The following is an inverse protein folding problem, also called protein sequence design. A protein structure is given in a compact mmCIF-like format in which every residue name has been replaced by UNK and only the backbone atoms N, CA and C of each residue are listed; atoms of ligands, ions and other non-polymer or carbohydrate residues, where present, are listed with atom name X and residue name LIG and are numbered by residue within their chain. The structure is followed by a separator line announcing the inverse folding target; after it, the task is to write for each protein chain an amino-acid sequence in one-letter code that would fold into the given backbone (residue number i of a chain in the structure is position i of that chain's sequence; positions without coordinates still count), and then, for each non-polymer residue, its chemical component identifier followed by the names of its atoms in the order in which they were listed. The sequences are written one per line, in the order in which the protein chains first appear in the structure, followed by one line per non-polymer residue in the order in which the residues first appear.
data_IF_329814348174
#
_entry.id   IF_329814348174
#
_cell.length_a   1.000
_cell.length_b   1.000
_cell.length_c   1.000
_cell.angle_alpha   90.00
_cell.angle_beta   90.00
_cell.angle_gamma   90.00
#
_symmetry.space_group_name_H-M   'P 1'
#
loop_
_entity.id
_entity.type
_entity.pdbx_description
1 polymer ?
#
# COMPACT_ATOMS: atom_id res chain seq x y z
N UNK A 1 0.68 45.82 -29.73
CA UNK A 1 2.00 45.04 -28.89
C UNK A 1 0.93 44.69 -27.23
N UNK A 2 0.78 43.26 -27.61
CA UNK A 2 -0.10 42.73 -26.29
C UNK A 2 0.31 42.80 -25.73
N UNK A 3 -0.10 43.53 -24.19
CA UNK A 3 0.39 43.07 -23.07
C UNK A 3 -0.33 41.49 -22.67
N UNK A 4 1.05 40.65 -22.84
CA UNK A 4 0.74 39.24 -22.36
C UNK A 4 0.51 39.76 -20.52
N UNK A 5 -0.73 39.51 -19.89
CA UNK A 5 -1.11 39.55 -18.78
C UNK A 5 0.07 38.57 -17.83
N UNK A 6 0.33 39.64 -16.82
CA UNK A 6 1.60 38.94 -15.76
C UNK A 6 1.06 37.49 -14.94
N UNK A 7 0.73 36.25 -15.23
CA UNK A 7 0.76 34.87 -14.90
C UNK A 7 0.95 35.20 -13.05
N UNK A 8 -0.53 35.09 -12.47
CA UNK A 8 -0.06 35.09 -11.26
C UNK A 8 0.66 34.36 -10.52
N UNK A 9 1.39 34.46 -9.46
CA UNK A 9 2.31 33.31 -8.90
C UNK A 9 1.86 32.23 -8.39
N UNK A 10 0.58 32.39 -7.93
CA UNK A 10 -0.69 31.12 -7.28
C UNK A 10 -0.79 29.59 -8.28
N UNK A 11 -0.64 30.46 -9.85
CA UNK A 11 -1.39 29.73 -10.80
C UNK A 11 -0.11 29.57 -11.27
N UNK A 12 1.21 29.77 -11.13
CA UNK A 12 2.42 29.24 -11.47
C UNK A 12 3.09 28.39 -10.60
N UNK A 13 2.46 28.43 -9.61
CA UNK A 13 2.71 27.38 -8.28
C UNK A 13 1.78 26.51 -8.51
N UNK A 14 0.55 26.21 -8.89
CA UNK A 14 -0.46 25.80 -9.20
C UNK A 14 -0.29 24.35 -10.10
N UNK A 15 0.64 25.21 -11.64
CA UNK A 15 0.87 24.42 -12.75
C UNK A 15 2.16 23.71 -12.27
N UNK A 16 3.11 24.04 -11.32
CA UNK A 16 4.14 23.14 -11.20
C UNK A 16 3.81 22.12 -10.02
N UNK A 17 3.06 22.13 -9.51
CA UNK A 17 2.08 21.06 -7.80
C UNK A 17 1.97 20.15 -8.91
N UNK A 18 1.14 20.07 -10.46
CA UNK A 18 1.06 19.11 -10.97
C UNK A 18 1.66 18.46 -12.06
N UNK A 19 3.16 18.64 -11.85
CA UNK A 19 4.19 17.73 -12.17
C UNK A 19 4.19 17.09 -11.38
N UNK A 20 4.21 15.76 -12.02
CA UNK A 20 5.07 14.56 -11.43
C UNK A 20 5.54 14.52 -10.41
N UNK A 21 6.14 14.06 -9.15
CA UNK A 21 7.29 14.09 -8.64
C UNK A 21 8.60 12.97 -9.08
N UNK A 22 7.94 12.07 -10.12
CA UNK A 22 8.98 10.84 -10.66
C UNK A 22 9.79 12.21 -12.19
N UNK A 23 8.90 12.74 -12.25
CA UNK A 23 9.58 13.54 -13.54
C UNK A 23 10.07 15.05 -13.16
N UNK A 24 11.25 14.47 -12.25
CA UNK A 24 12.66 15.62 -11.83
C UNK A 24 13.15 16.77 -12.86
N UNK A 25 12.94 16.09 -14.37
CA UNK A 25 13.67 16.76 -15.50
C UNK A 25 13.09 18.15 -16.35
N UNK A 26 11.83 17.52 -15.73
CA UNK A 26 10.69 18.68 -15.90
C UNK A 26 10.76 19.82 -15.12
N UNK A 27 10.99 18.99 -13.71
CA UNK A 27 10.77 20.07 -12.86
C UNK A 27 12.39 21.28 -12.59
N UNK A 28 13.61 20.10 -13.14
CA UNK A 28 14.96 21.33 -13.03
C UNK A 28 14.76 22.16 -14.34
N UNK A 29 13.89 21.97 -15.21
CA UNK A 29 14.19 23.01 -16.40
C UNK A 29 13.09 23.98 -16.01
N UNK A 30 11.84 23.62 -15.07
CA UNK A 30 10.93 24.83 -15.08
C UNK A 30 11.94 25.68 -13.53
N UNK A 31 13.24 25.35 -13.16
CA UNK A 31 14.01 25.56 -12.34
C UNK A 31 15.17 27.20 -13.08
N UNK A 32 14.91 26.92 -14.58
CA UNK A 32 15.94 27.47 -15.29
C UNK A 32 15.21 28.71 -16.19
N UNK A 33 13.59 28.70 -16.39
CA UNK A 33 12.76 29.77 -17.21
C UNK A 33 12.64 30.82 -16.38
N UNK A 34 12.75 30.91 -15.56
CA UNK A 34 12.85 32.78 -14.66
C UNK A 34 12.50 32.57 -13.07
N UNK A 35 12.31 33.79 -12.76
CA UNK A 35 12.63 33.62 -11.21
C UNK A 35 11.03 33.23 -10.51
N UNK A 36 10.12 34.00 -11.66
CA UNK A 36 8.97 32.98 -10.97
C UNK A 36 8.83 31.67 -10.60
N UNK A 37 9.51 30.83 -11.23
CA UNK A 37 9.19 29.39 -11.50
C UNK A 37 10.40 28.69 -10.40
N UNK A 38 11.51 29.34 -10.25
CA UNK A 38 12.54 28.92 -9.27
C UNK A 38 11.95 28.17 -8.25
N UNK A 39 11.36 29.23 -7.30
CA UNK A 39 11.07 28.93 -5.56
C UNK A 39 10.52 27.92 -5.74
N UNK A 40 9.31 27.20 -6.57
CA UNK A 40 7.97 26.36 -6.26
C UNK A 40 8.85 24.74 -6.86
N UNK A 41 9.74 25.09 -8.01
CA UNK A 41 9.71 23.86 -8.94
C UNK A 41 11.57 23.26 -8.38
N UNK A 42 12.04 24.44 -7.46
CA UNK A 42 13.46 23.85 -6.27
C UNK A 42 12.74 23.34 -5.41
N UNK A 43 11.74 23.92 -4.53
CA UNK A 43 11.43 23.27 -3.05
C UNK A 43 11.03 21.60 -3.82
N UNK A 44 9.91 21.58 -4.77
CA UNK A 44 9.74 20.12 -5.13
C UNK A 44 10.63 19.18 -5.65
N UNK A 45 11.68 19.51 -6.09
CA UNK A 45 12.96 18.81 -6.24
C UNK A 45 13.46 18.39 -5.17
N UNK A 46 13.62 18.91 -4.02
CA UNK A 46 14.19 18.50 -3.12
C UNK A 46 13.29 17.79 -1.97
N UNK A 47 11.93 17.91 -1.91
CA UNK A 47 11.19 17.59 -1.23
C UNK A 47 10.47 16.11 -0.96
N UNK A 48 11.61 15.13 -2.23
CA UNK A 48 11.12 13.80 -2.21
C UNK A 48 12.88 13.13 -2.86
N UNK A 49 13.43 12.67 -1.79
CA UNK A 49 14.31 11.96 -2.20
C UNK A 49 14.79 10.68 -2.23
N UNK A 50 15.17 10.03 -3.44
CA UNK A 50 15.27 8.63 -3.51
C UNK A 50 16.73 8.38 -3.79
N UNK A 51 17.41 7.00 -2.74
CA UNK A 51 18.51 6.90 -2.94
C UNK A 51 18.67 5.21 -2.95
N UNK A 52 19.30 5.02 -4.01
CA UNK A 52 19.52 3.71 -4.47
C UNK A 52 20.93 3.43 -4.51
N UNK A 53 21.42 2.65 -3.76
CA UNK A 53 22.69 2.19 -3.99
C UNK A 53 22.87 0.84 -4.52
N UNK A 54 23.62 0.94 -6.11
CA UNK A 54 23.88 -0.52 -6.70
C UNK A 54 25.12 -1.05 -6.04
N UNK A 55 26.24 -0.46 -4.98
CA UNK A 55 27.08 -1.10 -4.69
C UNK A 55 27.51 -1.74 -3.36
N UNK A 56 27.98 -3.00 -3.10
CA UNK A 56 27.73 -3.55 -1.77
C UNK A 56 29.22 -2.42 -1.35
N UNK A 57 30.01 -2.37 -1.24
CA UNK A 57 31.20 -1.89 -0.18
C UNK A 57 31.38 -0.22 -0.46
N UNK A 58 30.36 0.62 -0.60
CA UNK A 58 30.40 2.16 -0.64
C UNK A 58 31.74 2.59 -1.14
N UNK A 59 32.78 1.43 -1.78
CA UNK A 59 34.20 1.78 -2.13
C UNK A 59 34.35 2.87 -2.73
N UNK A 60 34.13 3.48 -3.26
CA UNK A 60 33.87 4.65 -3.64
C UNK A 60 32.77 6.03 -3.31
N UNK A 61 33.27 6.52 -2.28
CA UNK A 61 32.14 7.54 -1.73
C UNK A 61 31.96 8.56 -3.07
N UNK A 62 32.61 9.00 -3.91
CA UNK A 62 31.95 9.45 -5.04
C UNK A 62 30.98 9.08 -6.14
N UNK A 63 30.30 7.62 -5.84
CA UNK A 63 29.72 7.21 -6.31
C UNK A 63 28.40 7.39 -5.45
N UNK A 64 29.04 6.86 -4.47
CA UNK A 64 27.95 6.47 -3.44
C UNK A 64 26.57 7.35 -2.92
N UNK A 65 25.31 7.40 -3.55
CA UNK A 65 24.23 8.38 -3.53
C UNK A 65 24.06 8.48 -2.09
N UNK A 66 24.04 7.41 -1.27
CA UNK A 66 23.96 7.56 0.36
C UNK A 66 24.66 8.49 1.07
N UNK A 67 26.33 8.42 1.23
CA UNK A 67 27.46 9.42 1.74
C UNK A 67 27.22 10.67 0.96
N UNK A 68 26.75 10.75 -0.49
CA UNK A 68 26.98 12.22 -0.77
C UNK A 68 25.91 12.78 -0.27
N UNK A 69 24.50 12.18 0.02
CA UNK A 69 23.49 12.95 0.38
C UNK A 69 23.56 12.96 1.72
N UNK A 70 24.56 12.18 2.52
CA UNK A 70 24.68 12.57 3.90
C UNK A 70 25.77 14.24 4.30
N UNK A 71 26.47 13.94 3.54
CA UNK A 71 27.29 15.23 3.12
C UNK A 71 26.89 16.47 2.66
N UNK A 72 25.48 16.31 1.78
CA UNK A 72 25.05 17.48 1.55
C UNK A 72 24.02 18.09 2.31
N UNK A 73 23.38 16.79 3.14
CA UNK A 73 22.22 17.23 4.40
C UNK A 73 23.28 17.94 5.50
N UNK A 74 24.15 17.72 5.77
CA UNK A 74 25.03 17.94 6.69
C UNK A 74 26.02 19.52 6.25
N UNK A 75 25.84 19.53 5.72
CA UNK A 75 26.65 20.83 4.74
C UNK A 75 25.55 22.05 4.54
N UNK A 76 24.24 21.79 3.87
CA UNK A 76 23.14 22.59 3.57
C UNK A 76 21.63 22.12 4.50
N UNK A 77 21.94 22.62 5.85
CA UNK A 77 20.48 22.64 6.69
C UNK A 77 19.55 23.27 6.22
N UNK A 78 19.44 23.89 5.27
CA UNK A 78 18.65 24.66 4.62
C UNK A 78 17.48 23.99 3.41
N UNK A 79 18.37 23.11 2.84
CA UNK A 79 17.68 22.14 1.87
C UNK A 79 17.39 20.86 2.33
N UNK A 80 17.74 20.31 3.34
CA UNK A 80 17.89 19.55 4.38
C UNK A 80 16.34 19.54 4.92
N UNK A 81 15.61 20.61 4.96
CA UNK A 81 14.45 21.03 5.89
C UNK A 81 13.33 21.02 4.82
N UNK A 82 14.14 21.05 3.11
CA UNK A 82 13.00 20.91 2.21
C UNK A 82 12.44 19.34 2.09
N UNK A 83 13.30 18.47 2.29
CA UNK A 83 12.86 16.80 2.38
C UNK A 83 12.09 16.37 3.20
N UNK A 84 11.04 16.02 2.54
CA UNK A 84 9.87 15.42 3.12
C UNK A 84 9.78 14.17 3.25
N UNK A 85 9.93 13.17 1.98
CA UNK A 85 9.84 12.26 1.93
C UNK A 85 11.45 11.70 1.28
N UNK A 86 11.46 10.51 2.28
CA UNK A 86 12.58 9.82 1.62
C UNK A 86 12.62 8.37 1.53
N UNK A 87 13.55 7.80 0.28
CA UNK A 87 13.08 6.03 -0.14
C UNK A 87 14.65 5.93 0.03
N UNK A 88 14.79 4.87 0.82
CA UNK A 88 16.00 4.12 1.33
C UNK A 88 16.04 3.08 0.55
N UNK A 89 16.48 2.44 -0.60
CA UNK A 89 16.53 1.03 -1.09
C UNK A 89 18.47 0.73 -1.12
N UNK A 90 18.05 -0.52 -0.58
CA UNK A 90 19.11 -1.47 -1.26
C UNK A 90 18.85 -2.36 -2.25
N UNK A 91 19.72 -2.24 -3.00
CA UNK A 91 19.57 -2.85 -4.91
C UNK A 91 20.56 -3.40 -4.35
N UNK A 92 21.15 -4.29 -4.48
CA UNK A 92 21.79 -5.32 -5.00
C UNK A 92 21.33 -6.94 -4.75
N UNK A 93 22.06 -7.80 -5.62
CA UNK A 93 22.33 -9.38 -5.18
C UNK A 93 22.55 -10.20 -4.69
N UNK A 94 21.64 -11.52 -4.40
CA UNK A 94 21.31 -12.73 -3.26
C UNK A 94 23.09 -12.57 -2.64
N UNK A 95 23.90 -12.33 -3.36
CA UNK A 95 25.63 -13.58 -2.97
C UNK A 95 26.17 -12.90 -1.87
N UNK A 96 25.84 -11.63 -1.61
CA UNK A 96 26.74 -10.58 -0.90
C UNK A 96 26.04 -10.23 0.91
N UNK A 97 24.66 -9.93 1.14
CA UNK A 97 23.80 -9.86 1.85
C UNK A 97 23.56 -8.53 2.09
N UNK A 98 22.76 -7.60 2.78
CA UNK A 98 22.43 -6.06 2.45
C UNK A 98 22.99 -5.63 3.23
N UNK A 99 23.43 -4.49 3.08
CA UNK A 99 24.90 -3.20 3.43
C UNK A 99 23.42 -2.86 4.92
N UNK A 100 22.32 -2.78 4.58
CA UNK A 100 21.43 -2.29 6.36
C UNK A 100 21.77 -2.87 7.07
N UNK A 101 22.02 -4.14 7.18
CA UNK A 101 22.80 -4.99 8.44
C UNK A 101 23.82 -4.99 9.10
N UNK A 102 24.53 -3.83 8.14
CA UNK A 102 25.84 -3.22 8.63
C UNK A 102 25.58 -1.85 9.01
N UNK A 103 24.84 -1.03 8.47
CA UNK A 103 25.20 0.23 8.30
C UNK A 103 24.79 1.00 9.74
N UNK A 104 26.24 1.26 10.56
CA UNK A 104 25.63 2.35 11.99
C UNK A 104 25.88 3.14 11.73
N UNK A 105 26.50 4.27 10.91
CA UNK A 105 26.75 5.38 11.00
C UNK A 105 25.89 6.35 9.33
N UNK A 106 25.44 5.77 8.34
CA UNK A 106 25.00 6.93 7.21
C UNK A 106 23.95 7.28 7.57
N UNK A 107 22.79 5.97 7.48
CA UNK A 107 21.31 6.50 7.44
C UNK A 107 20.87 7.03 8.81
N UNK A 108 21.70 6.43 10.17
CA UNK A 108 21.57 7.41 11.63
C UNK A 108 21.48 8.75 11.20
N UNK A 109 22.74 9.03 10.46
CA UNK A 109 23.16 10.24 10.42
C UNK A 109 22.34 11.44 9.26
N UNK A 110 21.87 10.02 8.22
CA UNK A 110 21.00 11.24 6.98
C UNK A 110 19.60 11.63 8.24
N UNK A 111 19.17 10.27 8.74
CA UNK A 111 17.62 10.96 9.43
C UNK A 111 17.90 12.00 10.33
N UNK A 112 18.89 12.07 10.94
CA UNK A 112 19.57 12.80 12.30
C UNK A 112 18.74 14.66 11.59
N UNK A 113 19.61 14.46 10.30
CA UNK A 113 19.52 15.89 9.37
C UNK A 113 18.19 16.32 9.11
N UNK A 114 17.00 15.58 8.72
CA UNK A 114 15.72 15.59 8.33
C UNK A 114 14.35 16.31 8.85
N UNK A 115 14.68 17.00 9.76
CA UNK A 115 13.59 17.82 10.89
C UNK A 115 12.09 17.97 10.31
N UNK A 116 11.63 17.75 9.33
CA UNK A 116 10.78 18.30 8.33
C UNK A 116 10.13 16.95 8.05
N UNK A 117 10.46 15.83 7.86
CA UNK A 117 10.41 14.77 7.69
C UNK A 117 8.46 14.16 7.94
N UNK A 118 8.03 13.94 6.48
CA UNK A 118 6.55 13.55 6.50
C UNK A 118 6.46 12.00 6.14
N UNK A 119 7.25 11.54 4.98
CA UNK A 119 7.32 10.29 4.73
C UNK A 119 8.59 9.72 4.73
N UNK A 120 8.95 8.08 5.08
CA UNK A 120 10.08 7.21 5.22
C UNK A 120 9.45 5.94 4.31
N UNK A 121 10.18 5.68 3.31
CA UNK A 121 9.79 4.51 2.54
C UNK A 121 11.44 3.13 2.52
N UNK A 122 11.23 2.14 3.38
CA UNK A 122 12.75 1.25 3.29
C UNK A 122 12.19 0.22 2.67
N UNK A 123 12.96 0.08 1.48
CA UNK A 123 12.84 -1.46 0.73
C UNK A 123 13.96 -1.85 1.07
N UNK A 124 13.82 -2.79 1.55
CA UNK A 124 15.49 -4.26 1.55
C UNK A 124 15.16 -5.09 0.54
N UNK A 125 16.37 -6.50 0.95
CA UNK A 125 16.21 -7.63 -0.12
C UNK A 125 15.76 -8.88 0.75
N UNK A 126 14.42 -8.46 2.28
CA UNK A 126 14.59 -10.06 2.69
C UNK A 126 15.25 -9.44 3.69
N UNK A 127 15.99 -8.51 4.08
CA UNK A 127 17.05 -8.50 5.12
C UNK A 127 16.96 -7.60 6.47
N UNK A 128 17.92 -7.83 7.13
CA UNK A 128 17.25 -7.01 8.76
C UNK A 128 17.89 -5.75 8.57
N UNK A 129 17.35 -4.75 9.66
CA UNK A 129 18.16 -3.00 9.55
C UNK A 129 19.30 -3.55 10.66
N UNK A 130 20.07 -2.57 10.66
CA UNK A 130 21.28 -2.68 11.57
C UNK A 130 20.14 -2.15 12.88
N UNK A 131 20.99 -2.59 14.15
CA UNK A 131 20.24 -1.66 15.55
C UNK A 131 20.83 -0.31 15.33
N UNK A 132 21.85 0.83 14.99
CA UNK A 132 21.51 1.99 15.01
C UNK A 132 20.90 2.42 13.96
N UNK A 133 20.20 2.04 12.97
CA UNK A 133 19.30 2.27 11.60
C UNK A 133 17.71 2.17 12.63
N UNK A 134 17.45 0.80 13.46
CA UNK A 134 16.36 0.54 14.10
C UNK A 134 16.10 2.23 15.32
N UNK A 135 17.17 2.11 15.90
CA UNK A 135 17.34 3.24 17.15
C UNK A 135 16.95 4.62 16.37
N UNK A 136 17.47 4.65 15.36
CA UNK A 136 17.16 6.34 14.95
C UNK A 136 15.82 6.29 13.95
N UNK A 137 15.58 5.25 13.60
CA UNK A 137 13.98 5.17 13.59
C UNK A 137 13.20 5.28 14.24
N UNK A 138 13.23 4.79 15.69
CA UNK A 138 12.72 4.80 16.84
C UNK A 138 12.70 6.17 17.22
N UNK A 139 13.41 7.14 17.10
CA UNK A 139 13.26 8.68 17.55
C UNK A 139 12.50 9.14 16.50
N UNK A 140 12.90 9.11 15.16
CA UNK A 140 12.29 9.70 13.69
C UNK A 140 10.68 9.66 13.86
N UNK A 141 10.15 7.95 14.39
CA UNK A 141 8.58 7.78 14.42
C UNK A 141 8.12 9.10 15.53
N UNK A 142 8.89 9.60 16.96
CA UNK A 142 8.32 10.15 17.77
C UNK A 142 8.28 12.03 16.98
N UNK A 143 8.52 11.92 15.82
CA UNK A 143 8.27 13.21 15.08
C UNK A 143 6.63 13.22 15.25
N UNK A 144 5.96 14.48 15.13
CA UNK A 144 4.39 14.54 15.33
C UNK A 144 4.35 14.62 13.35
N UNK A 145 5.40 15.43 12.60
CA UNK A 145 5.09 15.44 11.54
C UNK A 145 5.38 14.46 10.21
N UNK A 146 5.85 12.99 11.17
CA UNK A 146 5.97 12.13 10.40
C UNK A 146 4.19 10.99 9.86
N UNK A 147 3.94 11.15 9.02
CA UNK A 147 2.96 10.20 9.13
C UNK A 147 3.23 9.05 8.27
N UNK A 148 3.45 9.08 7.26
CA UNK A 148 3.75 7.77 6.29
C UNK A 148 4.81 7.03 6.46
N UNK A 149 4.59 5.55 6.92
CA UNK A 149 5.84 4.85 7.26
C UNK A 149 5.62 3.50 6.07
N UNK A 150 6.67 2.86 5.60
CA UNK A 150 6.12 1.84 4.50
C UNK A 150 7.67 1.14 4.72
N UNK A 151 7.47 -0.34 4.93
CA UNK A 151 8.50 -1.07 5.25
C UNK A 151 8.38 -2.01 3.66
N UNK A 152 9.34 -2.49 2.93
CA UNK A 152 9.27 -3.39 2.15
C UNK A 152 10.08 -3.99 1.84
N UNK A 153 10.01 -5.65 1.88
CA UNK A 153 11.22 -6.84 2.12
C UNK A 153 11.83 -6.56 2.93
N UNK A 154 11.83 -5.55 4.44
CA UNK A 154 12.30 -6.10 5.25
C UNK A 154 12.28 -6.93 6.49
N UNK A 155 13.21 -7.62 7.25
CA UNK A 155 12.59 -8.81 7.93
C UNK A 155 13.39 -7.86 9.40
N UNK A 156 12.16 -8.51 10.85
CA UNK A 156 12.31 -8.15 12.15
C UNK A 156 12.39 -9.14 12.73
N UNK A 157 13.63 -10.03 12.46
CA UNK A 157 14.01 -10.99 13.59
C UNK A 157 14.42 -11.28 15.19
N UNK A 158 14.84 -10.13 15.20
CA UNK A 158 15.70 -9.65 16.72
C UNK A 158 14.13 -9.69 17.40
N UNK A 159 14.19 -10.56 18.73
CA UNK A 159 13.31 -9.90 19.80
C UNK A 159 13.46 -8.71 20.31
N UNK A 160 14.90 -8.10 20.63
CA UNK A 160 15.27 -7.39 20.71
C UNK A 160 14.54 -6.17 20.20
N UNK A 161 14.34 -6.25 18.86
CA UNK A 161 13.41 -4.94 18.04
C UNK A 161 12.03 -6.01 17.32
N UNK A 162 11.53 -6.46 17.99
CA UNK A 162 10.27 -5.93 17.04
C UNK A 162 9.94 -5.08 15.98
N UNK A 163 9.41 -5.45 15.15
CA UNK A 163 8.53 -3.64 14.51
C UNK A 163 7.81 -3.34 15.05
N UNK A 164 6.80 -3.90 15.91
CA UNK A 164 6.12 -3.27 16.93
C UNK A 164 6.89 -1.69 17.44
N UNK A 165 7.76 -2.38 18.31
CA UNK A 165 8.62 -1.73 19.39
C UNK A 165 9.19 -0.74 18.60
N UNK A 166 9.29 0.18 17.28
CA UNK A 166 9.31 1.36 16.70
C UNK A 166 8.66 1.51 16.85
N UNK A 167 7.14 1.65 17.09
CA UNK A 167 6.13 2.63 17.27
C UNK A 167 6.27 3.36 18.91
N UNK A 168 6.84 2.69 19.87
CA UNK A 168 6.74 2.69 21.41
C UNK A 168 6.69 3.89 21.80
N UNK A 169 7.52 5.22 20.44
CA UNK A 169 7.48 6.82 20.92
C UNK A 169 6.66 7.33 19.93
N UNK A 170 6.10 6.99 19.19
CA UNK A 170 5.66 7.56 17.60
C UNK A 170 4.34 8.41 18.73
N UNK A 171 3.97 9.56 17.63
CA UNK A 171 3.49 10.31 18.07
C UNK A 171 2.20 11.16 16.69
N UNK A 172 1.09 11.12 17.21
CA UNK A 172 -0.70 10.94 16.09
C UNK A 172 -0.43 10.04 15.48
N UNK A 173 -1.22 10.09 14.17
CA UNK A 173 -1.88 9.08 13.53
C UNK A 173 -0.89 8.66 12.21
N UNK A 174 -0.70 7.68 12.08
CA UNK A 174 0.26 7.23 11.29
C UNK A 174 -0.37 6.19 9.85
N UNK A 175 0.00 6.36 8.84
CA UNK A 175 -0.48 5.49 7.61
C UNK A 175 0.78 4.51 7.77
N UNK A 176 0.76 3.48 8.04
CA UNK A 176 1.69 2.07 7.95
C UNK A 176 1.82 1.04 6.60
N UNK A 177 2.38 0.79 5.88
CA UNK A 177 2.89 -0.03 4.68
C UNK A 177 3.84 -1.16 5.06
N UNK A 178 3.64 -2.32 4.98
CA UNK A 178 3.93 -3.52 5.29
C UNK A 178 4.03 -4.41 4.04
N UNK A 179 4.85 -4.64 3.05
CA UNK A 179 5.21 -5.63 2.02
C UNK A 179 6.06 -6.46 2.04
N UNK A 180 5.71 -7.64 1.53
CA UNK A 180 6.75 -8.53 1.73
C UNK A 180 7.92 -9.24 2.90
N UNK A 181 7.42 -7.87 4.23
CA UNK A 181 8.28 -8.35 5.57
C UNK A 181 7.68 -9.02 6.23
N UNK A 182 8.17 -10.12 7.03
CA UNK A 182 8.53 -10.78 7.96
C UNK A 182 9.07 -10.37 9.35
N UNK A 183 7.74 -10.28 10.51
CA UNK A 183 8.32 -9.62 11.57
C UNK A 183 7.30 -11.14 12.43
N UNK A 184 8.91 -11.71 13.61
CA UNK A 184 8.65 -12.89 14.11
C UNK A 184 8.27 -12.01 15.20
N UNK A 185 7.06 -12.10 16.46
CA UNK A 185 7.11 -11.75 17.17
C UNK A 185 7.55 -12.70 18.29
N UNK A 186 8.89 -12.69 18.98
CA UNK A 186 8.82 -14.08 20.00
C UNK A 186 7.68 -13.43 21.11
N UNK A 187 6.98 -14.71 21.84
CA UNK A 187 6.28 -14.69 22.87
C UNK A 187 7.52 -14.69 24.05
N UNK A 188 7.98 -13.35 24.40
CA UNK A 188 9.38 -13.56 25.24
C UNK A 188 8.60 -13.22 26.33
N UNK A 189 8.83 -13.93 27.42
CA UNK A 189 8.59 -13.62 28.97
C UNK A 189 8.88 -12.11 29.73
N UNK A 190 8.85 -11.16 28.91
CA UNK A 190 9.63 -10.18 29.60
C UNK A 190 8.15 -9.22 29.91
N UNK A 191 8.07 -8.39 31.02
CA UNK A 191 6.85 -7.87 31.72
C UNK A 191 6.25 -6.83 30.51
N UNK A 192 4.50 -6.96 30.55
CA UNK A 192 4.31 -5.78 29.44
C UNK A 192 4.83 -4.35 29.63
N UNK A 193 4.81 -3.86 28.82
CA UNK A 193 5.03 -2.08 29.06
C UNK A 193 4.16 -1.71 29.78
N UNK A 194 4.33 -0.68 30.87
CA UNK A 194 3.88 -0.13 32.05
C UNK A 194 2.60 0.71 31.57
N UNK A 195 1.27 0.77 32.11
CA UNK A 195 -0.15 0.53 31.65
C UNK A 195 -0.06 2.85 31.21
N UNK A 196 0.93 3.39 31.57
CA UNK A 196 1.08 4.70 30.86
C UNK A 196 1.68 4.93 29.47
N UNK A 197 1.52 3.76 28.52
CA UNK A 197 2.11 3.81 26.98
C UNK A 197 1.04 4.63 26.51
N UNK A 198 1.52 5.78 25.59
CA UNK A 198 0.86 6.47 24.66
C UNK A 198 0.99 5.14 23.55
N UNK A 199 0.18 4.62 23.01
CA UNK A 199 0.22 3.83 22.08
C UNK A 199 0.11 4.68 20.51
N UNK A 200 0.58 4.34 19.39
CA UNK A 200 0.63 5.32 18.19
C UNK A 200 -0.64 4.52 17.74
N UNK A 201 -1.90 5.78 17.20
CA UNK A 201 -2.88 5.55 16.43
C UNK A 201 -2.27 4.84 15.11
N UNK A 202 -3.23 3.89 14.37
CA UNK A 202 -3.27 4.26 13.04
C UNK A 202 -4.54 4.26 12.30
N UNK A 203 -4.44 5.74 11.32
CA UNK A 203 -5.76 5.85 10.70
C UNK A 203 -5.60 5.12 8.92
N UNK A 204 -4.75 4.40 9.03
CA UNK A 204 -3.93 3.56 7.18
C UNK A 204 -3.32 2.22 7.73
N UNK A 205 -3.12 1.19 7.79
CA UNK A 205 -2.74 0.15 7.22
C UNK A 205 -2.66 -0.81 5.81
N UNK A 206 -1.83 -0.84 5.55
CA UNK A 206 -1.69 -1.79 4.20
C UNK A 206 -0.95 -2.76 4.72
N UNK A 207 -1.44 -4.55 4.69
CA UNK A 207 -0.31 -5.79 4.63
C UNK A 207 -0.47 -6.34 3.72
N UNK A 208 0.60 -6.44 3.19
CA UNK A 208 1.06 -7.29 1.99
C UNK A 208 1.97 -8.63 2.34
N UNK A 209 1.82 -9.35 3.22
CA UNK A 209 2.64 -10.64 4.09
C UNK A 209 2.48 -12.02 3.35
N UNK A 210 3.84 -12.97 4.02
CA UNK A 210 3.32 -14.63 3.70
C UNK A 210 2.10 -14.74 4.66
N UNK A 211 1.57 -15.99 4.26
CA UNK A 211 0.14 -16.06 5.20
C UNK A 211 0.75 -16.20 7.05
N UNK A 212 2.10 -17.51 7.20
CA UNK A 212 2.41 -17.24 8.44
C UNK A 212 2.97 -16.03 9.19
N UNK A 213 3.42 -15.40 8.32
CA UNK A 213 4.23 -14.04 9.05
C UNK A 213 2.77 -12.93 9.16
N UNK A 214 1.63 -12.87 8.40
CA UNK A 214 0.55 -12.36 8.63
C UNK A 214 -0.22 -12.97 9.53
N UNK A 215 -0.26 -13.86 9.74
CA UNK A 215 -0.73 -14.34 11.04
C UNK A 215 -0.01 -13.83 12.37
N UNK A 216 1.19 -14.37 12.78
CA UNK A 216 2.14 -14.09 13.43
C UNK A 216 1.56 -12.19 13.62
N UNK A 217 2.02 -11.30 12.85
CA UNK A 217 2.17 -10.26 12.58
C UNK A 217 0.81 -9.45 13.59
N UNK A 218 -0.47 -10.44 12.80
CA UNK A 218 -1.95 -9.89 13.66
C UNK A 218 -2.26 -10.18 15.24
N UNK A 219 -1.63 -11.08 15.16
CA UNK A 219 -1.89 -11.51 16.87
C UNK A 219 -1.07 -10.73 17.47
N UNK A 220 0.40 -10.58 17.43
CA UNK A 220 0.82 -9.14 17.72
C UNK A 220 0.47 -7.98 17.95
N UNK A 221 -0.25 -7.76 16.61
CA UNK A 221 -0.83 -6.28 16.79
C UNK A 221 -2.07 -6.40 17.63
N UNK A 222 -2.78 -7.46 17.66
CA UNK A 222 -4.22 -7.07 18.53
C UNK A 222 -3.37 -7.56 20.09
N UNK A 223 -2.47 -7.83 20.62
CA UNK A 223 -2.11 -8.10 21.72
C UNK A 223 -2.07 -6.85 22.45
N UNK A 224 -2.26 -7.33 23.61
CA UNK A 224 -2.22 -5.97 24.58
C UNK A 224 -0.73 -5.53 25.01
N UNK A 225 -0.16 -5.80 24.34
CA UNK A 225 1.67 -5.44 24.50
C UNK A 225 1.83 -4.84 23.29
N UNK A 226 0.98 -4.23 22.13
CA UNK A 226 1.19 -3.91 21.35
C UNK A 226 0.98 -2.04 21.33
N UNK A 227 2.33 -1.58 20.82
CA UNK A 227 2.81 -0.24 20.57
C UNK A 227 2.01 0.79 19.64
N UNK A 228 0.90 -0.35 19.14
CA UNK A 228 0.43 0.22 17.94
C UNK A 228 -1.35 0.12 18.27
N UNK A 229 -2.04 0.78 18.28
CA UNK A 229 -3.60 1.12 18.64
C UNK A 229 -4.45 1.27 17.53
N UNK A 230 -4.74 0.20 17.07
CA UNK A 230 -5.86 -0.11 15.73
C UNK A 230 -7.09 0.50 16.09
N UNK A 231 -7.50 1.14 17.31
CA UNK A 231 -8.71 1.92 17.40
C UNK A 231 -9.78 2.94 16.47
N UNK A 232 -8.70 3.40 15.70
CA UNK A 232 -8.87 4.57 14.77
C UNK A 232 -8.87 4.44 13.81
N UNK A 233 -8.69 2.31 13.01
CA UNK A 233 -8.27 2.45 11.97
C UNK A 233 -9.61 3.00 10.95
N UNK A 234 -9.30 3.63 9.96
CA UNK A 234 -10.10 4.22 8.86
C UNK A 234 -10.26 3.33 7.37
N UNK A 235 -8.77 2.92 7.72
CA UNK A 235 -8.48 2.32 6.16
C UNK A 235 -7.42 1.26 6.51
N UNK A 236 -8.09 0.23 5.86
CA UNK A 236 -7.67 -1.18 5.85
C UNK A 236 -7.23 -1.94 4.24
N UNK A 237 -5.67 -2.26 4.06
CA UNK A 237 -5.17 -2.63 3.10
C UNK A 237 -4.46 -3.88 2.92
N UNK A 238 -5.67 -5.08 2.40
CA UNK A 238 -5.09 -6.52 2.41
C UNK A 238 -4.45 -7.38 1.37
N UNK A 239 -3.33 -7.67 0.74
CA UNK A 239 -3.19 -8.50 0.01
C UNK A 239 -3.45 -9.99 0.45
N UNK A 240 -4.08 -11.21 0.02
CA UNK A 240 -4.41 -12.13 0.05
C UNK A 240 -3.79 -13.45 -0.40
N UNK A 241 -3.15 -12.79 -2.27
CA UNK A 241 -3.19 -13.11 -3.45
C UNK A 241 -2.34 -14.36 -2.57
N UNK A 242 -2.39 -16.10 -3.22
CA UNK A 242 -1.41 -16.88 -2.17
C UNK A 242 -1.85 -17.49 -0.89
N UNK A 243 -2.21 -16.62 -0.63
CA UNK A 243 -2.89 -16.94 1.21
C UNK A 243 -4.35 -18.32 0.88
N UNK A 244 -4.09 -19.28 1.29
CA UNK A 244 -5.32 -20.44 1.84
C UNK A 244 -6.17 -19.37 2.70
N UNK A 245 -5.88 -19.09 3.77
CA UNK A 245 -7.04 -18.12 4.83
C UNK A 245 -6.89 -16.87 5.09
N UNK A 246 -7.43 -16.10 3.98
CA UNK A 246 -7.68 -14.31 3.97
C UNK A 246 -8.68 -14.48 5.84
N UNK A 247 -9.29 -15.71 5.95
CA UNK A 247 -9.67 -15.30 7.81
C UNK A 247 -9.42 -14.98 8.72
N UNK A 248 -7.40 -14.93 8.69
CA UNK A 248 -6.65 -14.24 9.53
C UNK A 248 -7.13 -12.97 9.88
N UNK A 249 -7.19 -12.16 8.69
CA UNK A 249 -7.89 -10.50 9.25
C UNK A 249 -8.98 -10.44 9.68
N UNK A 250 -9.87 -11.45 10.21
CA UNK A 250 -11.45 -11.64 10.37
C UNK A 250 -10.93 -11.02 12.31
N UNK A 251 -9.87 -11.25 12.65
CA UNK A 251 -9.86 -10.60 14.22
C UNK A 251 -9.38 -8.92 14.32
N UNK A 252 -9.15 -8.68 13.58
CA UNK A 252 -8.57 -7.28 12.73
C UNK A 252 -9.78 -6.45 12.52
N UNK A 253 -10.40 -6.91 11.62
CA UNK A 253 -11.67 -6.21 11.04
C UNK A 253 -12.44 -6.55 12.65
N UNK A 254 -13.20 -7.10 13.40
CA UNK A 254 -13.77 -7.43 14.19
C UNK A 254 -13.17 -6.48 15.21
N UNK A 255 -11.71 -6.21 15.55
CA UNK A 255 -11.60 -4.68 16.42
C UNK A 255 -11.37 -3.57 15.60
N UNK A 256 -11.90 -3.46 14.41
CA UNK A 256 -12.26 -2.26 14.03
C UNK A 256 -13.79 -2.06 13.33
N UNK A 257 -14.25 -2.81 13.63
CA UNK A 257 -15.69 -2.77 12.88
C UNK A 257 -16.26 -1.36 13.22
N UNK A 258 -16.22 -0.85 14.12
CA UNK A 258 -16.70 0.41 14.78
C UNK A 258 -16.26 1.95 13.72
N UNK A 259 -15.56 1.65 13.27
CA UNK A 259 -13.82 2.77 12.60
C UNK A 259 -13.90 2.66 11.04
N UNK A 260 -13.39 1.68 11.08
CA UNK A 260 -13.49 1.31 9.70
C UNK A 260 -14.06 1.71 8.58
N UNK A 261 -13.52 2.69 7.52
CA UNK A 261 -14.74 2.94 6.47
C UNK A 261 -14.44 2.55 5.36
N UNK A 262 -13.10 1.72 5.21
CA UNK A 262 -12.91 1.79 3.54
C UNK A 262 -11.85 -0.18 4.03
N UNK A 263 -12.18 -0.82 3.01
CA UNK A 263 -11.56 -1.93 3.14
C UNK A 263 -11.01 -2.47 1.39
N UNK A 264 -9.63 -2.64 1.06
CA UNK A 264 -9.16 -2.90 -0.35
C UNK A 264 -8.38 -4.06 -0.05
N UNK A 265 -8.81 -5.02 -0.92
CA UNK A 265 -8.43 -6.35 -1.01
C UNK A 265 -7.84 -6.90 -2.21
N UNK A 266 -6.87 -6.99 -2.31
CA UNK A 266 -5.61 -7.80 -3.19
C UNK A 266 -5.90 -9.56 -3.41
N UNK A 267 -6.63 -9.83 -4.35
CA UNK A 267 -6.40 -11.30 -3.73
C UNK A 267 -6.48 -11.97 -5.55
N UNK A 268 -5.97 -13.36 -6.12
CA UNK A 268 -5.72 -14.52 -6.80
C UNK A 268 -6.50 -15.52 -6.87
N UNK A 269 -6.92 -15.79 -5.47
CA UNK A 269 -7.65 -17.06 -5.08
C UNK A 269 -8.65 -17.11 -4.08
N UNK A 270 -9.80 -17.75 -4.15
CA UNK A 270 -10.69 -18.63 -3.01
C UNK A 270 -9.95 -18.32 -2.08
N UNK A 271 -10.46 -17.99 -1.06
CA UNK A 271 -10.19 -18.07 0.32
C UNK A 271 -11.09 -19.49 1.05
N UNK A 272 -10.85 -20.36 1.54
CA UNK A 272 -11.48 -21.70 2.19
C UNK A 272 -12.27 -21.37 3.35
N UNK A 273 -11.96 -19.86 3.94
CA UNK A 273 -12.87 -19.26 5.08
C UNK A 273 -12.99 -17.51 4.60
N UNK A 274 -14.11 -17.39 4.94
CA UNK A 274 -14.62 -16.01 4.60
C UNK A 274 -14.31 -14.84 5.35
N UNK A 275 -13.85 -13.76 4.76
CA UNK A 275 -13.60 -12.48 5.49
C UNK A 275 -15.14 -11.45 5.83
N UNK A 276 -15.64 -11.45 6.98
CA UNK A 276 -16.14 -10.70 7.93
C UNK A 276 -16.36 -9.07 7.34
N UNK A 277 -16.70 -8.90 6.24
CA UNK A 277 -16.89 -7.79 5.65
C UNK A 277 -17.78 -6.90 5.67
N UNK A 278 -19.33 -7.76 6.48
CA UNK A 278 -20.50 -7.20 6.30
C UNK A 278 -21.15 -5.83 7.61
N UNK A 279 -19.95 -5.39 8.07
CA UNK A 279 -19.95 -3.99 8.72
C UNK A 279 -19.00 -2.75 7.94
N UNK A 280 -18.26 -2.79 6.90
CA UNK A 280 -16.85 -2.15 5.99
C UNK A 280 -18.30 -1.41 5.16
N UNK A 281 -18.46 -0.42 5.27
CA UNK A 281 -19.01 1.28 4.21
C UNK A 281 -18.56 0.52 2.95
N UNK A 282 -17.55 1.08 2.74
CA UNK A 282 -16.79 1.24 1.34
C UNK A 282 -15.82 -0.27 1.30
N UNK A 283 -15.72 -1.11 -0.08
CA UNK A 283 -14.89 -2.54 -0.50
C UNK A 283 -14.14 -1.77 -1.62
N UNK A 284 -13.15 -2.19 -1.80
CA UNK A 284 -12.34 -2.48 -3.24
C UNK A 284 -12.02 -3.88 -2.94
N UNK A 285 -12.06 -4.57 -4.18
CA UNK A 285 -11.77 -5.69 -4.60
C UNK A 285 -10.96 -6.04 -6.13
N UNK A 286 -10.02 -6.22 -5.82
CA UNK A 286 -8.90 -6.22 -6.91
C UNK A 286 -8.59 -8.28 -7.02
N UNK A 287 -9.32 -8.64 -8.28
CA UNK A 287 -9.47 -10.12 -8.40
C UNK A 287 -8.34 -10.27 -9.60
N UNK A 288 -7.13 -11.24 -9.40
CA UNK A 288 -6.56 -11.36 -10.64
C UNK A 288 -6.64 -12.85 -11.34
N UNK A 289 -7.34 -13.33 -11.81
CA UNK A 289 -7.99 -14.88 -12.38
C UNK A 289 -7.41 -14.80 -13.67
N UNK A 290 -5.75 -15.26 -14.06
CA UNK A 290 -5.13 -15.83 -15.24
C UNK A 290 -5.17 -17.10 -15.59
N UNK A 291 -4.71 -17.96 -14.18
CA UNK A 291 -4.57 -19.56 -14.74
C UNK A 291 -5.78 -20.46 -14.19
N UNK A 292 -5.93 -21.35 -14.93
CA UNK A 292 -7.31 -22.03 -15.57
C UNK A 292 -7.60 -22.92 -14.39
N UNK A 293 -6.54 -23.26 -13.31
CA UNK A 293 -6.82 -23.82 -12.51
C UNK A 293 -7.51 -22.79 -10.71
N UNK A 294 -7.46 -22.14 -11.59
CA UNK A 294 -8.71 -21.38 -10.11
C UNK A 294 -10.05 -21.02 -10.33
N UNK A 295 -10.92 -20.85 -9.09
CA UNK A 295 -12.30 -20.86 -9.11
C UNK A 295 -12.65 -19.82 -10.36
N UNK A 296 -13.40 -20.17 -10.91
CA UNK A 296 -14.05 -18.81 -11.64
C UNK A 296 -14.16 -17.62 -10.52
N UNK A 297 -13.75 -15.87 -11.47
CA UNK A 297 -13.96 -14.73 -10.51
C UNK A 297 -15.45 -14.33 -9.68
N UNK A 298 -16.48 -14.63 -10.00
CA UNK A 298 -17.62 -14.75 -9.36
C UNK A 298 -17.31 -15.93 -8.08
N UNK A 299 -17.18 -16.93 -8.17
CA UNK A 299 -17.29 -17.92 -7.52
C UNK A 299 -16.00 -17.69 -6.18
N UNK A 300 -14.99 -17.26 -6.67
CA UNK A 300 -13.89 -17.03 -5.87
C UNK A 300 -14.09 -15.64 -4.51
N UNK A 301 -15.20 -14.60 -5.44
CA UNK A 301 -15.51 -13.33 -4.70
C UNK A 301 -16.62 -13.75 -3.35
N UNK A 302 -17.66 -14.83 -4.20
CA UNK A 302 -18.33 -15.29 -3.01
C UNK A 302 -17.98 -15.98 -2.06
N UNK A 303 -16.67 -16.94 -2.17
CA UNK A 303 -15.94 -17.75 -1.14
C UNK A 303 -15.24 -16.78 -0.27
N UNK A 304 -15.28 -15.78 -0.84
CA UNK A 304 -14.14 -14.69 0.41
C UNK A 304 -14.84 -13.66 1.05
N UNK A 305 -16.01 -13.00 0.52
CA UNK A 305 -16.95 -12.38 1.13
C UNK A 305 -17.56 -12.92 2.37
N UNK A 306 -18.27 -14.06 1.99
CA UNK A 306 -19.34 -14.63 2.80
C UNK A 306 -20.32 -14.67 2.72
N UNK A 307 -21.70 -15.23 3.82
CA UNK A 307 -23.26 -14.21 3.51
C UNK A 307 -23.17 -13.40 4.67
N UNK A 308 -23.45 -11.89 4.39
CA UNK A 308 -23.45 -10.94 5.07
C UNK A 308 -24.29 -11.28 6.45
N UNK A 309 -23.77 -10.74 7.60
CA UNK A 309 -24.58 -10.83 8.97
C UNK A 309 -26.07 -9.61 8.62
N UNK A 310 -26.90 -9.83 9.73
CA UNK A 310 -28.18 -9.58 9.54
C UNK A 310 -28.00 -8.25 9.85
N UNK A 311 -27.08 -7.50 9.61
CA UNK A 311 -26.28 -5.82 10.45
C UNK A 311 -25.70 -5.60 9.20
N UNK A 312 -25.49 -5.68 7.70
CA UNK A 312 -24.71 -5.24 6.58
C UNK A 312 -25.28 -3.85 6.79
N UNK A 313 -23.53 -3.34 6.42
CA UNK A 313 -23.38 -1.68 6.54
C UNK A 313 -22.62 -1.43 5.08
N UNK A 314 -22.60 -2.49 4.12
CA UNK A 314 -21.73 -2.16 2.81
C UNK A 314 -22.86 -0.96 2.13
N UNK A 315 -22.04 0.04 1.65
CA UNK A 315 -22.72 0.71 0.77
C UNK A 315 -22.39 0.79 -0.63
N UNK A 316 -20.71 0.55 -0.64
CA UNK A 316 -20.50 0.74 -1.53
C UNK A 316 -19.33 -0.65 -1.90
N UNK A 317 -19.37 -1.20 -3.12
CA UNK A 317 -18.77 -2.25 -4.02
C UNK A 317 -17.85 -2.09 -4.93
N UNK A 318 -16.84 -1.41 -5.42
CA UNK A 318 -16.35 -2.02 -6.58
C UNK A 318 -14.99 -3.06 -6.49
N UNK A 319 -15.45 -3.73 -7.80
CA UNK A 319 -14.60 -4.98 -7.94
C UNK A 319 -14.13 -5.06 -9.76
N UNK A 320 -12.46 -5.32 -9.28
CA UNK A 320 -11.74 -5.14 -10.46
C UNK A 320 -10.96 -6.70 -10.66
N UNK A 321 -11.78 -6.85 -11.96
CA UNK A 321 -11.50 -8.37 -12.59
C UNK A 321 -10.61 -8.36 -13.69
N UNK A 322 -9.30 -8.91 -13.16
CA UNK A 322 -8.72 -9.17 -14.39
C UNK A 322 -8.21 -10.48 -14.65
N UNK A 323 -9.12 -11.06 -15.83
CA UNK A 323 -9.40 -12.41 -16.49
C UNK A 323 -8.81 -12.26 -17.53
N UNK A 324 -8.92 -13.89 -17.86
CA UNK A 324 -9.30 -14.04 -19.10
C UNK A 324 -10.23 -14.51 -19.98
N UNK A 325 -10.54 -14.23 -21.21
CA UNK A 325 -11.77 -14.18 -22.21
C UNK A 325 -12.86 -15.72 -21.72
N UNK A 326 -12.12 -16.76 -21.33
CA UNK A 326 -12.65 -18.25 -21.53
C UNK A 326 -13.10 -18.38 -20.14
N UNK A 327 -12.15 -17.89 -18.96
CA UNK A 327 -12.75 -18.11 -17.92
C UNK A 327 -13.80 -17.08 -17.00
N UNK A 328 -14.32 -16.18 -17.82
CA UNK A 328 -15.95 -15.55 -17.09
C UNK A 328 -16.48 -16.34 -18.38
N UNK A 329 -16.35 -16.06 -20.14
CA UNK A 329 -17.75 -16.45 -20.71
C UNK A 329 -17.96 -17.95 -20.86
N UNK A 330 -17.04 -19.11 -20.73
CA UNK A 330 -17.59 -20.50 -20.32
C UNK A 330 -18.02 -20.90 -19.09
N UNK A 331 -18.22 -19.40 -18.21
CA UNK A 331 -18.99 -20.17 -17.04
C UNK A 331 -20.17 -19.95 -16.75
N UNK A 332 -20.41 -20.78 -16.06
CA UNK A 332 -22.57 -21.20 -15.67
C UNK A 332 -22.65 -19.63 -14.91
N UNK A 333 -24.06 -19.05 -15.51
CA UNK A 333 -24.49 -18.14 -14.79
C UNK A 333 -25.19 -18.01 -13.70
N UNK A 334 -25.29 -19.42 -13.73
CA UNK A 334 -25.46 -20.09 -12.06
C UNK A 334 -24.65 -19.62 -11.37
N UNK A 335 -23.69 -20.09 -11.19
CA UNK A 335 -22.42 -19.79 -10.26
C UNK A 335 -21.98 -18.63 -9.81
N UNK A 336 -22.64 -17.51 -10.38
CA UNK A 336 -22.58 -15.89 -9.48
C UNK A 336 -23.55 -15.89 -8.80
N UNK A 337 -24.62 -16.83 -8.36
CA UNK A 337 -26.11 -16.99 -7.94
C UNK A 337 -25.47 -16.39 -5.87
N UNK A 338 -24.09 -17.15 -5.67
CA UNK A 338 -23.93 -16.80 -4.39
C UNK A 338 -23.61 -15.60 -4.22
N UNK A 339 -22.92 -15.05 -5.18
CA UNK A 339 -22.01 -13.37 -5.07
C UNK A 339 -23.10 -12.83 -4.74
N UNK A 340 -24.03 -12.63 -6.02
CA UNK A 340 -25.27 -12.05 -5.94
C UNK A 340 -26.16 -12.17 -4.73
N UNK A 341 -26.39 -13.05 -3.99
CA UNK A 341 -27.21 -13.05 -3.03
C UNK A 341 -26.28 -12.27 -1.99
N UNK A 342 -25.15 -12.11 -1.81
CA UNK A 342 -24.31 -11.39 -0.76
C UNK A 342 -24.41 -9.66 -1.43
N UNK A 343 -23.87 -9.60 -2.51
CA UNK A 343 -23.97 -8.04 -2.76
C UNK A 343 -25.26 -7.42 -2.86
N UNK A 344 -26.34 -8.18 -3.06
CA UNK A 344 -27.78 -7.60 -3.15
C UNK A 344 -28.26 -6.72 -1.67
N UNK A 345 -27.22 -7.14 -0.35
CA UNK A 345 -27.44 -6.57 0.55
C UNK A 345 -26.84 -4.94 0.57
N UNK A 346 -26.14 -4.80 -0.83
CA UNK A 346 -25.49 -3.59 -0.86
C UNK A 346 -26.04 -2.28 -0.96
N UNK A 347 -26.13 -1.08 0.17
CA UNK A 347 -27.34 -0.15 -0.33
C UNK A 347 -27.27 0.86 -1.32
N UNK A 348 -26.11 1.40 -1.70
CA UNK A 348 -25.88 2.00 -2.64
C UNK A 348 -25.62 1.78 -4.24
N UNK A 349 -24.76 1.02 -4.54
CA UNK A 349 -23.73 0.72 -5.53
C UNK A 349 -23.16 0.08 -5.42
N UNK A 350 -22.77 -1.13 -6.94
CA UNK A 350 -21.67 -2.44 -7.09
C UNK A 350 -21.36 -1.64 -8.44
N UNK A 351 -20.21 -1.50 -8.58
CA UNK A 351 -19.20 -1.41 -9.78
C UNK A 351 -18.17 -2.65 -9.83
N UNK A 352 -18.77 -3.12 -11.56
CA UNK A 352 -18.12 -4.86 -11.63
C UNK A 352 -17.21 -3.69 -12.97
N UNK A 353 -15.92 -3.62 -12.58
CA UNK A 353 -14.75 -3.64 -13.81
C UNK A 353 -13.97 -4.84 -14.14
N UNK A 354 -14.46 -5.44 -15.30
CA UNK A 354 -13.60 -6.15 -15.85
C UNK A 354 -12.42 -6.16 -16.77
N UNK A 355 -11.11 -6.34 -16.49
CA UNK A 355 -10.12 -6.70 -18.04
C UNK A 355 -10.29 -7.82 -18.53
N UNK A 356 -10.10 -7.75 -19.63
CA UNK A 356 -10.02 -8.66 -20.04
C UNK A 356 -8.61 -9.46 -20.64
N UNK A 357 -8.00 -9.92 -20.40
CA UNK A 357 -6.13 -9.99 -21.12
C UNK A 357 -6.67 -11.03 -22.14
N UNK A 358 -6.18 -10.49 -23.39
CA UNK A 358 -6.55 -10.83 -24.88
C UNK A 358 -5.40 -10.56 -25.49
N UNK A 359 -4.31 -11.67 -26.39
CA UNK A 359 -3.42 -11.49 -27.20
C UNK A 359 -4.51 -11.22 -29.00
N UNK A 360 -5.73 -11.24 -28.77
CA UNK A 360 -6.30 -10.90 -29.72
C UNK A 360 -6.86 -9.58 -30.36
N UNK A 361 -6.00 -9.09 -31.13
CA UNK A 361 -6.32 -7.58 -30.94
C UNK A 361 -7.21 -6.98 -31.69
N UNK A 362 -8.25 -7.92 -32.63
CA UNK A 362 -8.97 -7.81 -33.43
C UNK A 362 -10.33 -8.33 -32.64
N UNK A 363 -10.32 -9.10 -31.66
CA UNK A 363 -11.89 -9.95 -30.77
C UNK A 363 -11.74 -8.88 -29.55
N UNK A 364 -11.04 -7.91 -29.09
CA UNK A 364 -11.22 -6.83 -28.36
C UNK A 364 -12.51 -6.68 -27.61
N UNK A 365 -12.90 -5.49 -28.29
CA UNK A 365 -14.48 -4.81 -28.40
C UNK A 365 -16.01 -6.09 -28.48
N UNK A 366 -15.79 -7.13 -28.78
CA UNK A 366 -16.22 -8.35 -28.89
C UNK A 366 -16.56 -9.05 -27.33
N UNK A 367 -14.96 -9.26 -26.98
CA UNK A 367 -14.77 -9.81 -25.45
C UNK A 367 -15.52 -8.41 -24.67
N UNK A 368 -14.92 -7.75 -24.10
CA UNK A 368 -15.80 -6.56 -23.57
C UNK A 368 -17.02 -6.56 -23.20
N UNK A 369 -17.93 -6.72 -25.03
CA UNK A 369 -19.12 -6.38 -25.07
C UNK A 369 -19.92 -7.45 -24.21
N UNK A 370 -19.86 -8.77 -24.46
CA UNK A 370 -19.44 -10.18 -24.24
C UNK A 370 -19.32 -10.69 -22.43
N UNK A 371 -18.46 -9.81 -22.02
CA UNK A 371 -18.10 -9.65 -20.78
C UNK A 371 -19.14 -9.09 -19.83
N UNK A 372 -19.51 -7.96 -20.39
CA UNK A 372 -20.42 -6.92 -19.46
C UNK A 372 -21.92 -7.98 -19.05
N UNK A 373 -22.50 -8.47 -20.68
CA UNK A 373 -23.58 -9.08 -20.44
C UNK A 373 -23.68 -10.44 -19.71
N UNK A 374 -22.39 -10.97 -19.73
CA UNK A 374 -22.39 -12.26 -18.77
C UNK A 374 -22.29 -12.05 -17.79
N UNK A 375 -21.79 -10.83 -16.78
CA UNK A 375 -21.68 -10.55 -15.52
C UNK A 375 -23.14 -10.28 -15.32
N UNK A 376 -23.71 -9.36 -15.79
CA UNK A 376 -25.45 -9.19 -15.69
C UNK A 376 -26.35 -10.39 -15.56
N UNK A 377 -26.47 -11.10 -16.58
CA UNK A 377 -26.45 -12.31 -16.40
C UNK A 377 -26.48 -13.48 -15.47
N UNK A 378 -25.29 -12.90 -14.99
CA UNK A 378 -25.15 -13.76 -13.37
C UNK A 378 -25.21 -13.40 -12.15
N UNK A 379 -26.26 -11.96 -12.03
CA UNK A 379 -25.84 -11.44 -11.43
C UNK A 379 -27.40 -10.68 -11.02
N UNK A 380 -28.71 -11.63 -11.80
CA UNK A 380 -30.01 -11.22 -11.92
C UNK A 380 -30.44 -10.04 -10.91
N UNK A 381 -29.92 -10.75 -9.15
CA UNK A 381 -30.81 -9.69 -8.23
C UNK A 381 -30.23 -8.00 -7.97
N UNK A 382 -29.03 -7.82 -8.22
CA UNK A 382 -27.85 -6.83 -8.53
C UNK A 382 -28.68 -6.01 -9.06
N UNK A 383 -28.68 -6.15 -10.57
CA UNK A 383 -29.61 -5.49 -11.97
C UNK A 383 -30.89 -4.96 -11.68
N UNK A 384 -31.50 -6.27 -11.20
CA UNK A 384 -33.53 -5.94 -10.65
C UNK A 384 -33.45 -5.36 -9.95
N UNK A 385 -32.50 -4.89 -8.82
CA UNK A 385 -32.27 -3.93 -7.47
C UNK A 385 -31.88 -2.40 -8.46
N UNK A 386 -31.29 -2.68 -9.96
CA UNK A 386 -30.90 -1.08 -10.46
C UNK A 386 -29.55 -0.77 -9.91
N UNK A 387 -28.74 -1.07 -8.91
CA UNK A 387 -27.56 -0.84 -8.08
C UNK A 387 -25.80 -1.44 -9.21
N UNK A 388 -26.38 -2.18 -10.26
CA UNK A 388 -25.09 -2.69 -10.93
C UNK A 388 -24.92 -1.95 -11.91
N UNK A 389 -23.84 -1.48 -12.10
CA UNK A 389 -22.66 -0.69 -13.40
C UNK A 389 -21.87 -1.93 -13.69
N UNK A 390 -21.41 -2.39 -14.96
CA UNK A 390 -20.65 -3.27 -14.92
C UNK A 390 -20.00 -2.22 -16.51
N UNK A 391 -18.69 -2.30 -16.46
CA UNK A 391 -18.06 -1.77 -17.35
C UNK A 391 -16.46 -2.94 -17.77
N UNK A 392 -15.94 -2.72 -18.74
CA UNK A 392 -15.53 -3.81 -19.47
C UNK A 392 -14.60 -2.69 -20.54
N UNK A 393 -13.05 -3.43 -20.62
CA UNK A 393 -12.06 -2.79 -21.28
C UNK A 393 -11.03 -4.33 -21.44
N UNK A 394 -10.16 -4.28 -22.61
CA UNK A 394 -9.22 -5.07 -22.81
C UNK A 394 -7.64 -4.90 -22.73
N UNK A 395 -6.76 -5.33 -22.34
CA UNK A 395 -5.76 -5.22 -22.40
C UNK A 395 -5.04 -6.58 -22.98
N UNK A 396 -3.92 -6.17 -23.41
CA UNK A 396 -3.01 -6.79 -24.61
C UNK A 396 -1.32 -7.09 -23.62
N UNK A 397 -1.33 -6.41 -22.51
CA UNK A 397 -0.14 -6.64 -22.20
C UNK A 397 -0.36 -7.16 -20.48
N UNK A 398 0.30 -8.08 -19.81
CA UNK A 398 0.77 -8.72 -18.50
C UNK A 398 0.67 -6.83 -17.71
N UNK A 399 -0.06 -5.98 -17.42
CA UNK A 399 0.42 -4.94 -16.89
C UNK A 399 0.81 -5.05 -15.35
N UNK A 400 1.87 -4.41 -15.82
CA UNK A 400 2.29 -4.16 -13.82
C UNK A 400 1.63 -3.62 -12.84
N UNK A 401 0.10 -3.30 -13.29
CA UNK A 401 -0.86 -2.71 -12.12
C UNK A 401 -1.16 -3.50 -10.92
N UNK A 402 -0.70 -4.77 -10.85
CA UNK A 402 -1.31 -5.33 -9.98
C UNK A 402 -0.16 -5.83 -9.23
N UNK A 403 1.26 -5.60 -9.03
CA UNK A 403 2.46 -5.87 -8.54
C UNK A 403 2.74 -5.52 -7.92
#
# INVERSE_FOLDING_TARGET
MSSVGIIPQELVDSIIDEIPVEDSDTLRTCTLVNHSFFPRSHKRLFSTVVLRSCSYKHANASIDPYRRFMRFVSRYAHYASLVKDIQLHDVYLPVSGSWFTQDDTIIPQILSHLPHLESISISSFNSCLSFPIMSALRNLFASPKLRSISFSKVLFYSPSYPLLSLFSRASGPKTIHIYGGVSYGTHDESPPPSRNHISCQVDSLSIKMYPAAAADFIDCLLSRRSTVDVSSLRKLHIWTTWMKHAAIFNQLLAATRSTLEELVIHTSNSSSRQLDISHVPRIQCFVMCLMSNFPPPLTALARLFGRPSERCLMEEVDLYLLVKPDMLLQFPSSDGAALDDILVSVRRRVNIYVTVESSDVNGKTKYEQASVKKVIESLPGLHAKGILTVEASSTTVQDDAFR
#
